data_IF_312323290601
#
_entry.id   IF_312323290601
#
_cell.length_a   1.000
_cell.length_b   1.000
_cell.length_c   1.000
_cell.angle_alpha   90.00
_cell.angle_beta   90.00
_cell.angle_gamma   90.00
#
_symmetry.space_group_name_H-M   'P 1'
#
loop_
_entity.id
_entity.type
_entity.pdbx_description
1 polymer ?
#
# COMPACT_ATOMS: atom_id res chain seq x y z
N UNK A 1 -6.13 13.10 24.79
CA UNK A 1 -6.44 12.46 22.89
C UNK A 1 -5.88 12.83 22.48
N UNK A 2 -4.38 13.39 22.76
CA UNK A 2 -3.52 14.36 21.57
C UNK A 2 -2.28 13.10 21.26
N UNK A 3 -1.98 12.25 21.69
CA UNK A 3 -0.86 11.27 21.18
C UNK A 3 -1.37 10.28 19.62
N UNK A 4 -2.66 10.15 19.64
CA UNK A 4 -3.03 9.09 18.47
C UNK A 4 -3.52 9.62 17.48
N UNK A 5 -3.38 11.16 16.82
CA UNK A 5 -2.96 11.28 15.83
C UNK A 5 -2.01 11.57 15.28
N UNK A 6 -0.49 12.03 16.24
CA UNK A 6 0.81 11.87 16.26
C UNK A 6 1.19 10.46 15.56
N UNK A 7 0.67 9.31 15.92
CA UNK A 7 1.36 8.35 15.44
C UNK A 7 0.75 7.34 14.04
N UNK A 8 -0.69 7.92 13.50
CA UNK A 8 -1.02 7.87 11.90
C UNK A 8 0.08 8.36 11.14
N UNK A 9 0.33 9.54 11.65
CA UNK A 9 0.60 10.78 11.10
C UNK A 9 2.52 9.83 10.97
N UNK A 10 2.74 9.00 11.82
CA UNK A 10 4.07 8.57 12.22
C UNK A 10 4.57 7.42 11.00
N UNK A 11 3.19 6.52 10.64
CA UNK A 11 3.16 5.73 9.53
C UNK A 11 3.47 6.08 8.21
N UNK A 12 2.89 7.16 8.13
CA UNK A 12 2.37 8.01 6.56
C UNK A 12 4.09 8.84 6.74
N UNK A 13 4.65 9.57 7.51
CA UNK A 13 5.89 10.44 7.84
C UNK A 13 7.05 8.87 7.09
N UNK A 14 7.06 7.69 7.98
CA UNK A 14 7.88 6.59 7.89
C UNK A 14 8.15 6.22 6.42
N UNK A 15 6.98 6.39 5.70
CA UNK A 15 6.50 5.92 4.96
C UNK A 15 7.58 6.45 3.39
N UNK A 16 7.03 8.18 4.02
CA UNK A 16 7.45 8.93 2.72
C UNK A 16 9.04 9.27 2.72
N UNK A 17 9.43 8.81 4.46
CA UNK A 17 10.65 8.90 4.05
C UNK A 17 11.61 7.76 3.76
N UNK A 18 11.24 6.53 3.77
CA UNK A 18 11.65 5.69 2.78
C UNK A 18 11.72 5.50 1.48
N UNK A 19 10.52 6.19 0.97
CA UNK A 19 10.19 6.57 -0.36
C UNK A 19 11.32 7.34 -0.80
N UNK A 20 11.42 8.70 -0.21
CA UNK A 20 12.76 9.66 -0.44
C UNK A 20 13.77 9.37 -0.69
N UNK A 21 14.17 8.16 0.82
CA UNK A 21 15.16 7.80 0.66
C UNK A 21 16.02 6.98 -0.16
N UNK A 22 15.07 5.98 -1.09
CA UNK A 22 14.67 5.17 -2.18
C UNK A 22 15.07 5.75 -3.38
N UNK A 23 14.11 6.83 -3.49
CA UNK A 23 14.65 7.62 -4.50
C UNK A 23 16.07 8.49 -4.88
N UNK A 24 16.23 8.20 -3.70
CA UNK A 24 17.53 9.75 -3.38
C UNK A 24 18.85 8.54 -3.87
N UNK A 25 18.59 7.29 -3.43
CA UNK A 25 19.36 6.16 -3.69
C UNK A 25 19.76 5.55 -5.28
N UNK A 26 18.29 6.16 -5.87
CA UNK A 26 17.93 5.92 -6.96
C UNK A 26 18.29 6.14 -7.81
N UNK A 27 18.66 7.92 -7.68
CA UNK A 27 19.16 8.52 -8.62
C UNK A 27 21.32 8.69 -8.19
N UNK A 28 21.27 8.61 -6.96
CA UNK A 28 22.91 8.49 -6.59
C UNK A 28 23.57 7.58 -7.68
N UNK A 29 22.95 6.44 -7.34
CA UNK A 29 23.47 5.17 -7.98
C UNK A 29 22.89 5.03 -9.64
N UNK A 30 21.68 5.91 -9.95
CA UNK A 30 21.97 5.85 -11.26
C UNK A 30 21.21 4.35 -11.88
N UNK A 31 20.04 3.99 -10.88
CA UNK A 31 19.03 2.89 -11.31
C UNK A 31 18.70 3.20 -12.64
N UNK A 32 18.67 2.02 -12.85
CA UNK A 32 17.44 1.89 -14.41
C UNK A 32 16.22 1.66 -14.00
N UNK A 33 15.21 2.61 -14.84
CA UNK A 33 13.60 2.53 -14.30
C UNK A 33 13.53 1.21 -14.63
N UNK A 34 13.71 0.04 -14.84
CA UNK A 34 13.40 -1.04 -14.41
C UNK A 34 13.62 -1.92 -13.45
N UNK A 35 14.85 -1.39 -12.84
CA UNK A 35 15.29 -1.75 -11.33
C UNK A 35 14.04 -1.03 -10.63
N UNK A 36 13.99 0.45 -10.79
CA UNK A 36 13.11 1.35 -9.83
C UNK A 36 11.84 0.69 -10.07
N UNK A 37 11.04 0.09 -11.27
CA UNK A 37 9.70 -0.04 -10.61
C UNK A 37 9.21 -1.34 -10.41
N UNK A 38 10.83 -2.42 -10.48
CA UNK A 38 10.53 -3.62 -9.37
C UNK A 38 10.83 -3.50 -8.53
N UNK A 39 11.46 -2.45 -7.99
CA UNK A 39 11.81 -2.41 -6.14
C UNK A 39 10.16 -1.58 -6.28
N UNK A 40 9.54 -0.96 -6.40
CA UNK A 40 7.97 -0.27 -5.65
C UNK A 40 7.19 -1.54 -6.48
N UNK A 41 7.35 -2.24 -7.24
CA UNK A 41 6.61 -3.48 -6.99
C UNK A 41 6.68 -4.46 -6.26
N UNK A 42 8.14 -4.42 -5.17
CA UNK A 42 8.23 -5.22 -4.28
C UNK A 42 7.66 -4.80 -3.05
N UNK A 43 7.98 -3.33 -3.07
CA UNK A 43 7.22 -2.78 -1.89
C UNK A 43 5.71 -2.44 -2.19
N UNK A 44 5.12 -3.10 -3.09
CA UNK A 44 3.70 -3.24 -2.94
C UNK A 44 3.35 -4.46 -2.19
N UNK A 45 4.26 -5.45 -2.94
CA UNK A 45 3.79 -6.89 -1.87
C UNK A 45 4.19 -6.99 -0.76
N UNK A 46 5.53 -5.99 -0.39
CA UNK A 46 5.59 -6.00 1.09
C UNK A 46 4.28 -5.41 1.66
N UNK A 47 3.92 -4.67 1.49
CA UNK A 47 2.58 -3.69 2.39
C UNK A 47 1.41 -4.81 1.86
N UNK A 48 1.32 -5.45 1.37
CA UNK A 48 0.17 -6.76 0.86
C UNK A 48 0.29 -7.54 2.44
N UNK A 49 1.95 -8.21 2.38
CA UNK A 49 1.58 -9.11 3.12
C UNK A 49 2.14 -8.78 4.66
N UNK A 50 2.04 -7.29 4.84
CA UNK A 50 1.95 -7.17 6.49
C UNK A 50 0.42 -6.24 6.68
N UNK A 51 -0.44 -6.32 5.52
CA UNK A 51 -1.74 -6.16 5.64
C UNK A 51 -2.35 -7.31 5.88
N UNK A 52 -2.42 -8.43 5.43
CA UNK A 52 -3.02 -9.63 5.44
C UNK A 52 -2.15 -9.55 7.37
N UNK A 53 -1.00 -9.62 8.10
CA UNK A 53 -0.67 -10.29 9.31
C UNK A 53 -1.99 -9.13 10.14
N UNK A 54 -1.74 -7.68 9.89
CA UNK A 54 -2.41 -6.50 10.27
C UNK A 54 -3.89 -7.22 10.26
N UNK A 55 -4.71 -7.66 9.26
CA UNK A 55 -6.00 -7.98 9.52
C UNK A 55 -6.04 -9.70 10.73
N UNK A 56 -5.55 -10.45 10.27
CA UNK A 56 -4.78 -11.28 11.21
C UNK A 56 -5.07 -11.20 12.96
N UNK A 57 -4.18 -10.18 12.92
CA UNK A 57 -3.99 -9.50 14.59
C UNK A 57 -5.14 -8.71 14.64
N UNK A 58 -6.12 -8.73 14.19
CA UNK A 58 -7.09 -7.94 14.86
C UNK A 58 -7.95 -8.71 16.09
N UNK A 59 -8.10 -8.13 17.29
CA UNK A 59 -8.63 -8.56 18.42
C UNK A 59 -9.89 -8.26 18.73
N UNK A 60 -10.22 -6.77 18.21
CA UNK A 60 -12.20 -6.53 17.74
C UNK A 60 -12.27 -6.05 16.83
N UNK A 61 -12.92 -6.11 16.03
CA UNK A 61 -13.41 -5.46 14.31
C UNK A 61 -14.39 -5.20 13.92
N UNK A 62 -15.14 -4.74 13.26
CA UNK A 62 -16.83 -4.46 12.95
C UNK A 62 -16.59 -4.73 11.72
N UNK A 63 -17.57 -5.11 10.78
CA UNK A 63 -17.93 -5.62 9.41
C UNK A 63 -19.22 -4.66 9.01
N UNK A 64 -19.20 -3.20 9.30
CA UNK A 64 -20.46 -2.40 8.55
C UNK A 64 -19.65 -1.70 7.43
N UNK A 65 -21.07 -2.35 6.56
CA UNK A 65 -21.18 -2.10 5.45
C UNK A 65 -20.10 -2.92 4.26
N UNK A 66 -19.49 -4.16 5.38
CA UNK A 66 -18.89 -5.27 4.67
C UNK A 66 -20.06 -6.54 4.62
N UNK A 67 -19.58 -6.71 3.43
CA UNK A 67 -21.04 -7.70 2.81
C UNK A 67 -20.10 -8.97 2.32
N UNK A 68 -20.89 -10.31 2.45
CA UNK A 68 -19.58 -11.33 1.84
C UNK A 68 -21.16 -11.90 1.07
N UNK A 69 -21.18 -12.74 -0.69
CA UNK A 69 -22.19 -12.80 -0.98
C UNK A 69 -23.52 -11.95 -1.07
N UNK A 70 -23.29 -10.97 -0.67
CA UNK A 70 -24.44 -9.67 -0.65
C UNK A 70 -25.30 -10.02 0.46
N UNK A 71 -24.61 -10.74 1.91
CA UNK A 71 -25.05 -10.83 3.00
C UNK A 71 -24.39 -10.18 4.26
N UNK A 72 -24.86 -9.31 4.98
CA UNK A 72 -23.83 -8.73 5.90
C UNK A 72 -22.95 -9.55 6.57
N UNK A 73 -21.87 -9.67 6.41
CA UNK A 73 -20.84 -10.01 7.35
C UNK A 73 -20.76 -9.83 9.06
N UNK A 74 -20.42 -11.55 9.74
CA UNK A 74 -20.74 -11.13 10.73
C UNK A 74 -19.09 -11.28 11.27
N UNK A 75 -18.53 -9.80 12.35
CA UNK A 75 -17.56 -10.30 12.85
C UNK A 75 -16.89 -11.30 13.79
N UNK A 76 -16.88 -12.40 12.95
CA UNK A 76 -16.06 -13.55 13.76
C UNK A 76 -15.10 -13.58 13.83
N UNK A 77 -14.06 -14.94 13.78
CA UNK A 77 -12.94 -15.47 13.69
C UNK A 77 -12.94 -15.65 12.00
N UNK A 78 -13.95 -16.34 12.20
CA UNK A 78 -14.10 -16.97 10.20
C UNK A 78 -13.84 -15.93 9.66
N UNK A 79 -14.58 -15.03 9.41
CA UNK A 79 -14.65 -13.84 8.60
C UNK A 79 -13.31 -13.37 8.58
N UNK A 80 -12.57 -13.13 10.27
CA UNK A 80 -11.40 -12.26 10.10
C UNK A 80 -10.56 -13.25 8.76
N UNK A 81 -9.98 -14.83 9.08
CA UNK A 81 -9.26 -15.80 8.73
C UNK A 81 -9.75 -15.62 7.04
N UNK A 82 -11.22 -15.37 6.59
CA UNK A 82 -11.23 -15.68 4.73
C UNK A 82 -10.98 -14.62 4.52
N UNK A 83 -11.51 -13.01 5.20
CA UNK A 83 -11.17 -12.00 4.62
C UNK A 83 -9.24 -11.93 4.19
N UNK A 84 -8.67 -12.47 5.52
CA UNK A 84 -7.14 -12.14 5.53
C UNK A 84 -6.63 -13.22 4.14
N UNK A 85 -6.84 -14.14 3.69
CA UNK A 85 -6.67 -15.03 2.93
C UNK A 85 -7.19 -14.69 1.40
N UNK A 86 -8.56 -14.11 1.58
CA UNK A 86 -9.03 -13.51 0.05
C UNK A 86 -8.53 -12.50 -0.38
N UNK A 87 -7.87 -11.35 1.04
CA UNK A 87 -7.08 -10.59 0.41
C UNK A 87 -5.81 -10.89 -0.28
N UNK A 88 -5.41 -12.06 0.83
CA UNK A 88 -3.82 -12.22 0.09
C UNK A 88 -3.85 -13.10 -1.29
N UNK A 89 -4.71 -13.52 -1.68
CA UNK A 89 -5.15 -13.79 -3.01
C UNK A 89 -5.50 -13.29 -3.82
N UNK A 90 -6.13 -12.25 -4.04
CA UNK A 90 -7.17 -11.01 -4.62
C UNK A 90 -5.68 -10.08 -5.13
N UNK A 91 -5.07 -9.86 -3.86
CA UNK A 91 -4.20 -8.86 -4.19
C UNK A 91 -2.85 -9.55 -4.54
N UNK A 92 -2.57 -10.43 -4.34
CA UNK A 92 -1.44 -11.49 -5.11
C UNK A 92 -1.67 -12.02 -6.56
N UNK A 93 -2.96 -11.87 -7.24
CA UNK A 93 -3.29 -11.86 -8.15
C UNK A 93 -3.47 -10.80 -8.87
N UNK A 94 -2.98 -9.49 -8.47
CA UNK A 94 -3.17 -8.63 -9.51
C UNK A 94 -1.83 -8.22 -9.64
N UNK A 95 -0.69 -8.71 -8.48
CA UNK A 95 0.55 -8.16 -8.26
C UNK A 95 1.54 -9.06 -9.46
N UNK A 96 0.92 -10.53 -9.53
CA UNK A 96 1.00 -11.52 -10.40
C UNK A 96 1.03 -10.77 -12.16
N UNK A 97 -0.28 -10.49 -12.02
CA UNK A 97 -0.70 -9.97 -13.49
C UNK A 97 0.38 -9.01 -13.90
N UNK A 98 0.34 -7.76 -13.04
CA UNK A 98 1.65 -6.51 -13.14
C UNK A 98 2.76 -7.21 -12.92
N UNK A 99 3.15 -8.09 -12.87
CA UNK A 99 4.21 -8.85 -12.93
C UNK A 99 4.91 -9.14 -14.19
N UNK A 100 3.65 -9.84 -15.08
CA UNK A 100 3.51 -10.01 -16.60
C UNK A 100 3.98 -8.95 -16.91
N UNK A 101 3.28 -7.98 -17.06
CA UNK A 101 3.18 -6.27 -17.80
C UNK A 101 4.37 -6.16 -17.46
N UNK A 102 4.81 -5.58 -16.37
CA UNK A 102 6.24 -5.41 -16.15
C UNK A 102 7.34 -6.15 -17.16
N UNK A 103 7.30 -7.25 -16.82
CA UNK A 103 8.15 -8.42 -17.41
C UNK A 103 8.27 -8.68 -18.87
N UNK A 104 7.09 -8.36 -19.60
CA UNK A 104 7.03 -8.04 -21.02
C UNK A 104 7.32 -6.61 -21.78
N UNK A 105 7.14 -5.74 -21.16
CA UNK A 105 6.99 -4.32 -21.56
C UNK A 105 8.37 -3.70 -21.26
N UNK A 106 9.42 -4.01 -20.36
CA UNK A 106 10.47 -4.07 -20.11
C UNK A 106 11.74 -4.50 -20.07
N UNK A 107 11.37 -5.62 -20.95
CA UNK A 107 12.37 -6.86 -21.23
C UNK A 107 14.10 -6.70 -21.56
N UNK A 108 14.05 -5.69 -22.37
CA UNK A 108 15.47 -5.00 -22.64
C UNK A 108 16.67 -3.87 -21.97
N UNK A 109 15.41 -4.03 -20.67
CA UNK A 109 16.44 -3.04 -20.00
C UNK A 109 17.16 -3.41 -19.00
N UNK A 110 18.51 -2.93 -18.38
CA UNK A 110 19.27 -3.68 -17.19
C UNK A 110 18.18 -3.44 -16.12
N UNK A 111 18.65 -4.82 -15.82
CA UNK A 111 17.98 -5.21 -14.25
C UNK A 111 19.15 -5.57 -13.09
N UNK A 112 19.17 -5.15 -11.89
CA UNK A 112 20.04 -5.50 -10.97
C UNK A 112 19.18 -5.61 -10.03
N UNK A 113 19.68 -6.94 -9.59
CA UNK A 113 19.14 -7.73 -8.60
C UNK A 113 19.60 -7.37 -6.94
N UNK A 114 19.98 -6.66 -7.30
CA UNK A 114 21.44 -6.12 -5.92
C UNK A 114 20.65 -4.71 -5.47
N UNK A 115 19.78 -4.04 -6.32
CA UNK A 115 19.56 -2.96 -6.17
C UNK A 115 18.13 -3.15 -5.70
N UNK A 116 17.08 -4.36 -6.03
CA UNK A 116 16.06 -4.77 -5.92
C UNK A 116 15.58 -4.86 -4.35
N UNK A 117 17.17 -6.02 -3.63
CA UNK A 117 17.42 -6.85 -2.61
C UNK A 117 17.37 -5.48 -1.58
N UNK A 118 18.16 -4.25 -2.01
CA UNK A 118 18.47 -3.17 -1.16
C UNK A 118 17.64 -2.83 -0.86
N UNK A 119 16.51 -1.68 -1.83
CA UNK A 119 15.58 -1.06 -1.94
C UNK A 119 14.13 -2.06 -1.43
N UNK A 120 13.73 -3.45 -1.60
CA UNK A 120 13.09 -4.61 -1.04
C UNK A 120 13.30 -4.33 0.54
N UNK A 121 14.65 -4.77 0.75
CA UNK A 121 15.14 -4.42 2.36
C UNK A 121 14.83 -3.06 3.43
N UNK A 122 15.15 -2.10 2.81
CA UNK A 122 14.20 -0.90 3.30
C UNK A 122 13.35 -0.84 3.31
N UNK A 123 12.26 -1.14 2.59
CA UNK A 123 10.55 -1.00 2.76
C UNK A 123 10.09 -2.12 3.50
N UNK A 124 11.19 -3.26 3.54
CA UNK A 124 10.41 -4.32 4.44
C UNK A 124 10.65 -3.45 6.33
N UNK A 125 11.80 -3.48 6.43
CA UNK A 125 12.16 -2.85 7.63
C UNK A 125 11.25 -1.73 8.16
N UNK A 126 10.76 -0.84 6.92
CA UNK A 126 9.89 0.53 7.35
C UNK A 126 8.55 -0.24 7.80
N UNK A 127 8.03 -1.64 6.88
CA UNK A 127 6.69 -1.77 6.78
C UNK A 127 6.38 -2.92 8.28
N UNK A 128 7.62 -3.64 8.90
CA UNK A 128 7.87 -4.34 9.85
C UNK A 128 7.48 -3.32 11.25
N UNK A 129 8.40 -2.19 11.25
CA UNK A 129 8.21 -1.54 12.36
C UNK A 129 7.48 -0.44 12.10
N UNK A 130 6.31 -0.13 10.74
CA UNK A 130 5.01 0.45 11.07
C UNK A 130 4.20 -0.73 11.70
N UNK A 131 4.23 -2.15 11.61
CA UNK A 131 3.11 -3.07 11.46
C UNK A 131 3.35 -2.97 13.55
N UNK A 132 4.29 -3.05 13.80
CA UNK A 132 3.94 -3.08 15.33
C UNK A 132 3.26 -2.14 15.64
N UNK A 133 3.65 -0.71 15.14
CA UNK A 133 2.76 0.48 15.96
C UNK A 133 1.58 0.05 15.71
N UNK A 134 1.22 -0.65 14.43
CA UNK A 134 0.14 -0.16 14.06
C UNK A 134 -1.11 -1.19 14.52
N UNK A 135 -0.49 -2.57 15.34
CA UNK A 135 -0.60 -3.73 15.73
C UNK A 135 -0.96 -3.08 16.96
N UNK A 136 -0.73 -2.29 18.01
CA UNK A 136 -0.97 -1.85 18.92
C UNK A 136 -2.03 -0.76 19.27
N UNK A 137 -2.40 0.47 18.15
CA UNK A 137 -2.98 0.69 18.14
C UNK A 137 -4.17 0.59 17.53
N UNK A 138 -4.36 -0.75 16.49
CA UNK A 138 -5.19 -1.84 16.09
C UNK A 138 -6.05 -2.55 17.48
N UNK A 139 -5.16 -3.01 18.70
CA UNK A 139 -5.66 -3.42 20.12
C UNK A 139 -7.20 -2.44 20.94
N UNK A 140 -6.19 -1.27 20.55
CA UNK A 140 -7.01 0.07 21.39
C UNK A 140 -8.16 0.66 20.58
N UNK A 141 -8.78 -0.13 19.60
CA UNK A 141 -10.01 0.82 18.87
C UNK A 141 -10.71 -0.67 18.12
N UNK A 142 -12.49 -0.49 17.69
CA UNK A 142 -12.78 -1.25 16.98
C UNK A 142 -12.17 -0.94 15.80
N UNK A 143 -11.76 -1.75 14.95
CA UNK A 143 -11.08 -1.50 13.47
C UNK A 143 -12.15 -1.87 12.36
N UNK A 144 -12.84 -1.52 11.32
CA UNK A 144 -13.57 -1.76 10.25
C UNK A 144 -12.66 -3.05 9.20
N UNK A 145 -12.89 -3.90 9.48
CA UNK A 145 -11.76 -4.94 8.71
C UNK A 145 -12.42 -4.51 7.16
N UNK A 146 -13.14 -4.46 6.54
CA UNK A 146 -13.60 -4.21 5.28
C UNK A 146 -12.69 -2.19 5.03
N UNK A 147 -12.42 -1.75 5.32
CA UNK A 147 -11.64 -0.63 5.17
C UNK A 147 -9.78 -0.93 5.12
N UNK A 148 -9.51 -1.86 6.00
CA UNK A 148 -8.30 -2.33 6.60
C UNK A 148 -7.98 -3.43 5.16
N UNK A 149 -9.11 -3.82 5.10
CA UNK A 149 -8.61 -4.98 3.62
C UNK A 149 -7.99 -4.01 2.26
N UNK A 150 -9.59 -3.02 2.31
CA UNK A 150 -9.64 -2.17 0.82
C UNK A 150 -8.16 -1.17 1.25
N UNK A 151 -7.59 -0.85 1.75
CA UNK A 151 -6.36 0.62 2.38
C UNK A 151 -5.07 -0.02 1.29
N UNK A 152 -4.86 -1.08 0.69
CA UNK A 152 -3.66 -1.06 -0.02
C UNK A 152 -4.04 -0.96 -1.25
N UNK A 153 -5.20 -1.35 -2.01
CA UNK A 153 -5.19 -1.05 -3.06
C UNK A 153 -5.04 0.20 -3.74
N UNK A 154 -5.16 1.42 -2.72
CA UNK A 154 -5.15 2.56 -2.97
C UNK A 154 -3.97 3.04 -4.00
N UNK A 155 -2.58 2.02 -3.49
CA UNK A 155 -1.74 2.40 -4.30
C UNK A 155 -1.73 1.48 -5.27
N UNK A 156 -2.26 0.44 -5.69
CA UNK A 156 -2.77 -0.48 -6.79
C UNK A 156 -2.97 0.30 -8.08
N UNK A 157 -4.10 1.46 -8.47
CA UNK A 157 -4.26 2.27 -8.63
C UNK A 157 -3.52 2.89 -9.53
N UNK A 158 -2.39 4.06 -8.69
CA UNK A 158 -1.48 4.36 -9.40
C UNK A 158 -0.55 3.75 -10.36
N UNK A 159 -0.33 2.13 -9.38
CA UNK A 159 0.99 1.63 -10.42
C UNK A 159 0.04 1.00 -11.38
N UNK A 160 -1.15 0.48 -12.05
CA UNK A 160 -1.53 0.22 -12.78
C UNK A 160 -1.60 1.20 -14.20
N UNK A 161 -1.75 2.22 -13.82
CA UNK A 161 -1.94 3.43 -14.98
C UNK A 161 -0.64 3.82 -15.29
N UNK A 162 0.56 3.01 -14.45
CA UNK A 162 2.01 3.60 -14.85
C UNK A 162 2.58 2.65 -16.03
N UNK A 163 1.67 1.05 -15.58
CA UNK A 163 2.54 0.45 -16.90
C UNK A 163 1.34 0.81 -17.99
N UNK A 164 0.54 1.12 -17.72
CA UNK A 164 -0.73 1.37 -18.97
C UNK A 164 -0.15 2.71 -19.60
N UNK A 165 -0.20 3.75 -19.15
CA UNK A 165 0.76 5.16 -19.48
C UNK A 165 1.96 4.67 -20.27
N UNK A 166 2.68 4.16 -19.58
CA UNK A 166 3.82 4.10 -19.75
C UNK A 166 4.50 2.84 -20.74
N UNK A 167 3.64 1.79 -21.00
CA UNK A 167 3.76 0.96 -21.83
C UNK A 167 3.51 1.97 -23.30
N UNK A 168 2.14 2.69 -23.52
CA UNK A 168 1.50 3.38 -24.50
C UNK A 168 2.35 4.69 -25.06
N UNK A 169 2.88 5.38 -24.10
CA UNK A 169 3.90 6.48 -24.42
C UNK A 169 4.94 7.36 -24.19
N UNK A 170 5.90 5.93 -23.88
CA UNK A 170 7.35 5.65 -23.87
C UNK A 170 7.76 6.72 -22.77
N UNK A 171 9.41 6.61 -22.56
CA UNK A 171 10.65 7.52 -22.10
C UNK A 171 10.46 8.60 -21.17
N UNK A 172 9.66 9.71 -21.80
CA UNK A 172 9.72 11.45 -21.54
C UNK A 172 8.33 11.05 -20.12
N UNK A 173 7.44 10.14 -20.01
CA UNK A 173 6.65 10.03 -18.93
C UNK A 173 6.84 10.19 -17.46
N UNK A 174 8.24 9.60 -17.58
CA UNK A 174 8.93 9.21 -15.77
C UNK A 174 8.47 10.56 -15.14
N UNK A 175 8.67 11.64 -15.62
CA UNK A 175 8.33 13.12 -15.13
C UNK A 175 6.74 13.47 -14.51
N UNK A 176 5.90 13.40 -15.66
CA UNK A 176 4.51 13.54 -15.55
C UNK A 176 3.95 12.11 -14.64
N UNK A 177 5.08 11.44 -14.47
CA UNK A 177 4.46 9.81 -13.29
C UNK A 177 4.72 10.91 -12.21
N UNK A 178 5.80 11.17 -11.61
CA UNK A 178 6.11 11.77 -10.57
C UNK A 178 5.24 12.42 -9.73
N UNK A 179 4.46 13.59 -11.03
CA UNK A 179 3.55 14.47 -10.86
C UNK A 179 2.39 14.19 -10.36
N UNK A 180 2.04 13.33 -10.83
CA UNK A 180 0.79 12.60 -10.76
C UNK A 180 0.76 11.92 -9.89
N UNK A 181 1.25 10.92 -9.62
CA UNK A 181 2.15 9.97 -8.26
C UNK A 181 1.77 11.23 -6.97
N UNK A 182 2.74 12.19 -6.71
CA UNK A 182 2.57 13.11 -5.78
C UNK A 182 1.49 13.99 -5.66
N UNK A 183 0.96 13.49 -6.87
CA UNK A 183 -0.61 14.28 -6.94
C UNK A 183 -1.58 13.63 -6.07
N UNK A 184 -1.75 12.16 -6.33
CA UNK A 184 -2.49 11.18 -5.69
C UNK A 184 -2.23 10.99 -4.52
N UNK A 185 -1.16 10.86 -3.79
CA UNK A 185 -0.78 10.83 -3.02
C UNK A 185 -0.92 11.99 -2.27
N UNK A 186 -0.76 13.18 -2.27
CA UNK A 186 -1.40 14.30 -1.67
C UNK A 186 -3.17 14.16 -1.49
N UNK A 187 -3.93 14.18 -2.58
CA UNK A 187 -5.21 14.04 -2.86
C UNK A 187 -5.79 12.27 -1.89
N UNK A 188 -5.30 11.41 -1.59
CA UNK A 188 -5.89 10.50 -0.68
C UNK A 188 -5.01 10.93 0.73
N UNK A 189 -4.23 11.85 0.65
CA UNK A 189 -4.12 12.57 2.39
C UNK A 189 -5.42 13.79 2.61
N UNK A 190 -6.02 14.26 1.83
CA UNK A 190 -6.87 15.00 1.82
C UNK A 190 -8.49 14.41 2.32
N UNK A 191 -8.11 13.07 1.44
CA UNK A 191 -9.81 12.19 1.42
C UNK A 191 -9.64 11.72 2.86
N UNK A 192 -8.50 10.52 3.43
CA UNK A 192 -8.23 10.76 4.87
C UNK A 192 -8.57 11.71 5.55
N UNK A 193 -8.46 13.24 5.37
CA UNK A 193 -9.04 14.10 6.78
C UNK A 193 -10.54 14.23 6.47
N UNK A 194 -10.98 14.26 5.29
CA UNK A 194 -12.26 14.71 5.23
C UNK A 194 -12.94 13.38 5.72
N UNK A 195 -12.82 12.68 5.70
CA UNK A 195 -13.58 11.01 5.71
C UNK A 195 -13.59 10.62 7.41
N UNK A 196 -12.38 11.31 7.92
CA UNK A 196 -12.44 11.32 9.81
C UNK A 196 -13.14 12.52 10.16
N UNK A 197 -13.80 13.66 9.36
CA UNK A 197 -14.89 14.38 9.64
C UNK A 197 -15.93 14.39 9.72
N UNK A 198 -16.27 13.61 8.41
CA UNK A 198 -17.88 13.18 8.49
C UNK A 198 -18.04 12.41 9.61
N UNK A 199 -17.47 11.20 9.79
CA UNK A 199 -17.82 10.37 10.84
C UNK A 199 -17.57 11.19 11.72
N UNK A 200 -16.83 12.25 12.26
CA UNK A 200 -17.43 12.90 13.56
C UNK A 200 -18.46 14.04 13.70
N UNK A 201 -19.10 14.41 12.83
CA UNK A 201 -20.41 15.67 12.72
C UNK A 201 -21.36 14.19 12.43
N UNK A 202 -21.33 13.04 11.78
CA UNK A 202 -22.51 11.72 12.13
C UNK A 202 -22.55 11.85 13.79
N UNK A 203 -22.13 11.97 14.60
CA UNK A 203 -22.21 11.17 15.68
C UNK A 203 -21.96 12.47 16.81
N UNK A 204 -22.59 13.59 16.54
CA UNK A 204 -23.49 14.91 17.12
C UNK A 204 -24.62 15.48 16.53
#
# INVERSE_FOLDING_TARGET
MGNLRYFADSSVISLLLSNILVVILALVQSWDVTTVLWVYWMQSIIIGFFQMLRILSLKKFSTDKFTINNQPASPTTQTKIFTAFFFAFHYGFFHFIYAIFLSNFFTNLPFDFTYLLTGGLIFFLNHLFSFYQDKVIDQQKVQNIGQIMLFPYTRIIPMHLIIIFGALLGPPTLIIFLLFKTLVDILMHTIKHQFNYSVQVDQN
#
